data_IF_432945235057
#
_entry.id   IF_432945235057
#
_cell.length_a   1.000
_cell.length_b   1.000
_cell.length_c   1.000
_cell.angle_alpha   90.00
_cell.angle_beta   90.00
_cell.angle_gamma   90.00
#
_symmetry.space_group_name_H-M   'P 1'
#
loop_
_entity.id
_entity.type
_entity.pdbx_description
1 polymer ?
#
# COMPACT_ATOMS: atom_id res chain seq x y z
N UNK A 1 -67.89 -6.08 -24.51
CA UNK A 1 -67.46 -4.88 -23.98
C UNK A 1 -66.06 -5.40 -23.40
N UNK A 2 -64.75 -5.71 -24.20
CA UNK A 2 -63.65 -6.44 -24.15
C UNK A 2 -62.30 -5.16 -24.18
N UNK A 3 -62.57 -5.03 -23.01
CA UNK A 3 -61.11 -4.46 -22.71
C UNK A 3 -60.05 -5.44 -22.81
N UNK A 4 -58.92 -5.34 -23.48
CA UNK A 4 -57.32 -6.08 -23.26
C UNK A 4 -56.68 -5.25 -23.61
N UNK A 5 -56.24 -5.16 -21.93
CA UNK A 5 -54.94 -4.43 -21.27
C UNK A 5 -53.59 -5.14 -21.64
N UNK A 6 -52.91 -5.21 -22.37
CA UNK A 6 -51.90 -6.37 -22.52
C UNK A 6 -50.83 -5.29 -22.54
N UNK A 7 -49.95 -5.13 -21.56
CA UNK A 7 -48.56 -4.41 -21.27
C UNK A 7 -47.54 -4.29 -22.33
N UNK A 8 -46.83 -3.24 -22.67
CA UNK A 8 -45.60 -3.42 -23.42
C UNK A 8 -44.30 -3.81 -23.75
N UNK A 9 -43.87 -5.10 -24.09
CA UNK A 9 -42.70 -5.60 -24.10
C UNK A 9 -41.82 -4.93 -24.00
N UNK A 10 -40.83 -4.62 -23.29
CA UNK A 10 -39.49 -3.98 -23.49
C UNK A 10 -38.56 -4.93 -24.40
N UNK A 11 -37.71 -4.47 -25.14
CA UNK A 11 -36.68 -5.29 -26.26
C UNK A 11 -35.73 -4.99 -25.26
N UNK A 12 -34.88 -5.94 -25.03
CA UNK A 12 -33.48 -5.97 -24.16
C UNK A 12 -32.70 -5.79 -25.09
N UNK A 13 -31.90 -4.51 -25.34
CA UNK A 13 -30.79 -3.94 -26.53
C UNK A 13 -29.80 -5.53 -26.01
N UNK A 14 -29.07 -5.46 -27.06
CA UNK A 14 -27.77 -6.54 -27.06
C UNK A 14 -26.52 -5.43 -26.22
N UNK A 15 -25.73 -6.27 -26.06
CA UNK A 15 -24.95 -5.78 -24.75
C UNK A 15 -23.16 -5.72 -26.25
N UNK A 16 -23.09 -4.43 -25.76
CA UNK A 16 -21.92 -4.26 -27.23
C UNK A 16 -20.97 -5.33 -26.83
N UNK A 17 -20.04 -5.04 -28.32
CA UNK A 17 -18.77 -6.56 -27.92
C UNK A 17 -18.11 -6.41 -27.12
N UNK A 18 -17.81 -7.31 -26.33
CA UNK A 18 -17.21 -7.58 -24.92
C UNK A 18 -15.08 -7.01 -25.56
N UNK A 19 -14.94 -6.36 -25.13
CA UNK A 19 -13.63 -5.61 -24.80
C UNK A 19 -12.77 -6.90 -24.42
N UNK A 20 -11.82 -7.84 -25.27
CA UNK A 20 -10.70 -8.12 -25.13
C UNK A 20 -9.77 -7.71 -23.97
N UNK A 21 -9.76 -8.46 -23.08
CA UNK A 21 -8.59 -7.90 -21.85
C UNK A 21 -7.26 -7.96 -22.52
N UNK A 22 -6.72 -6.62 -22.77
CA UNK A 22 -5.33 -6.66 -23.25
C UNK A 22 -4.36 -7.68 -22.18
N UNK A 23 -4.35 -8.32 -22.73
CA UNK A 23 -2.86 -9.75 -22.52
C UNK A 23 -1.63 -8.52 -22.59
N UNK A 24 -1.39 -8.46 -21.18
CA UNK A 24 0.41 -7.99 -20.58
C UNK A 24 1.29 -9.15 -21.30
N UNK A 25 1.74 -8.42 -22.37
CA UNK A 25 2.50 -8.61 -23.63
C UNK A 25 3.95 -8.15 -22.78
N UNK A 26 4.70 -9.51 -22.67
CA UNK A 26 6.42 -9.25 -22.60
C UNK A 26 6.54 -8.75 -23.77
N UNK A 27 7.32 -7.77 -23.79
CA UNK A 27 7.67 -7.02 -25.08
C UNK A 27 9.11 -8.15 -25.98
N UNK A 28 8.86 -8.24 -26.67
CA UNK A 28 9.92 -9.06 -27.54
C UNK A 28 11.20 -8.16 -27.83
N UNK A 29 12.50 -8.30 -27.72
CA UNK A 29 13.58 -7.52 -28.14
C UNK A 29 13.34 -6.56 -29.12
N UNK A 30 13.21 -5.17 -29.46
CA UNK A 30 12.89 -4.37 -29.98
C UNK A 30 11.17 -3.49 -30.47
N UNK A 31 10.88 -3.55 -29.64
CA UNK A 31 9.05 -3.51 -29.51
C UNK A 31 9.33 -2.13 -29.04
N UNK A 32 8.39 -1.44 -29.71
CA UNK A 32 8.10 0.61 -28.83
C UNK A 32 7.42 0.50 -27.87
N UNK A 33 7.55 1.31 -27.11
CA UNK A 33 7.31 1.56 -25.75
C UNK A 33 6.56 3.67 -25.70
N UNK A 34 5.30 3.93 -24.96
CA UNK A 34 5.20 5.04 -24.69
C UNK A 34 6.33 5.57 -24.04
N UNK A 35 6.81 7.04 -23.83
CA UNK A 35 7.76 7.82 -23.76
C UNK A 35 7.68 8.03 -22.14
N UNK A 36 6.33 8.21 -21.66
CA UNK A 36 6.23 8.13 -20.31
C UNK A 36 6.51 7.06 -19.63
N UNK A 37 6.35 5.75 -19.91
CA UNK A 37 6.52 4.40 -19.65
C UNK A 37 7.63 4.22 -19.49
N UNK A 38 8.73 4.47 -20.60
CA UNK A 38 9.71 4.79 -20.73
C UNK A 38 10.82 5.14 -19.73
N UNK A 39 10.30 6.82 -19.50
CA UNK A 39 10.84 7.35 -18.76
C UNK A 39 11.02 6.92 -17.13
N UNK A 40 9.30 6.41 -17.00
CA UNK A 40 9.14 5.71 -15.38
C UNK A 40 9.82 4.63 -15.41
N UNK A 41 10.14 3.83 -16.17
CA UNK A 41 11.09 2.75 -16.53
C UNK A 41 12.86 3.05 -16.22
N UNK A 42 12.95 4.16 -16.80
CA UNK A 42 14.59 4.15 -16.52
C UNK A 42 14.72 5.12 -15.16
N UNK A 43 13.67 5.20 -14.02
CA UNK A 43 13.83 5.90 -12.87
C UNK A 43 13.39 7.64 -13.12
N UNK A 44 13.57 8.23 -14.47
CA UNK A 44 13.64 9.64 -14.62
C UNK A 44 12.29 10.25 -14.03
N UNK A 45 11.16 9.62 -13.87
CA UNK A 45 10.28 10.27 -13.14
C UNK A 45 9.03 9.57 -13.59
N UNK A 46 7.83 9.76 -12.57
CA UNK A 46 6.25 8.55 -12.54
C UNK A 46 5.78 8.86 -14.07
N UNK A 47 4.82 7.97 -14.58
CA UNK A 47 4.18 8.24 -15.59
C UNK A 47 3.68 9.45 -15.71
N UNK A 48 2.66 9.94 -14.63
CA UNK A 48 2.20 11.07 -14.48
C UNK A 48 2.94 12.12 -14.55
N UNK A 49 3.75 12.46 -13.95
CA UNK A 49 4.89 13.53 -13.67
C UNK A 49 5.72 13.33 -15.29
N UNK A 50 5.99 12.35 -15.89
CA UNK A 50 6.68 12.75 -16.98
C UNK A 50 5.14 12.96 -18.31
N UNK A 51 4.37 12.66 -17.88
CA UNK A 51 2.93 13.19 -18.79
C UNK A 51 2.96 15.00 -18.61
N UNK A 52 3.19 15.23 -17.62
CA UNK A 52 3.16 16.71 -17.39
C UNK A 52 4.36 17.40 -17.88
N UNK A 53 5.34 16.97 -17.42
CA UNK A 53 7.36 17.44 -18.50
C UNK A 53 7.06 17.40 -19.84
N UNK A 54 6.25 16.32 -20.62
CA UNK A 54 6.45 15.97 -21.50
C UNK A 54 5.06 17.26 -22.55
N UNK A 55 4.42 17.39 -21.91
CA UNK A 55 3.34 18.46 -21.76
C UNK A 55 3.73 20.06 -22.15
N UNK A 56 4.46 20.03 -21.20
CA UNK A 56 5.52 21.24 -21.42
C UNK A 56 6.27 21.53 -22.06
N UNK A 57 6.88 20.73 -22.67
CA UNK A 57 8.04 20.41 -23.63
C UNK A 57 9.56 20.39 -22.86
N UNK A 58 9.17 19.97 -21.71
CA UNK A 58 10.63 19.96 -20.83
C UNK A 58 11.53 18.55 -20.92
N UNK A 59 10.56 18.30 -22.08
CA UNK A 59 11.25 16.33 -22.53
C UNK A 59 11.67 16.53 -23.95
N UNK A 60 13.49 16.46 -24.24
CA UNK A 60 13.47 15.96 -25.81
C UNK A 60 13.83 14.34 -25.77
N UNK A 61 13.65 14.08 -26.78
CA UNK A 61 13.93 13.12 -27.55
C UNK A 61 14.71 13.01 -28.59
N UNK A 62 16.31 12.36 -28.06
CA UNK A 62 17.26 12.79 -29.60
C UNK A 62 17.02 14.15 -30.04
N UNK A 63 17.56 14.92 -29.45
CA UNK A 63 17.46 16.32 -29.62
C UNK A 63 16.29 16.84 -29.66
N UNK A 64 15.17 16.16 -30.05
CA UNK A 64 13.77 16.84 -30.73
C UNK A 64 12.87 16.93 -28.94
N UNK A 65 11.49 18.17 -29.28
CA UNK A 65 10.97 17.82 -28.38
C UNK A 65 9.89 16.83 -28.11
N UNK A 66 9.79 15.98 -27.13
CA UNK A 66 9.04 15.42 -27.07
C UNK A 66 7.06 15.72 -26.98
N UNK A 67 6.56 14.77 -27.76
CA UNK A 67 5.20 15.08 -27.94
C UNK A 67 4.23 14.05 -27.13
N UNK A 68 3.15 14.78 -26.75
CA UNK A 68 2.36 13.70 -26.00
C UNK A 68 1.79 12.20 -26.90
N UNK A 69 1.85 10.88 -25.74
CA UNK A 69 1.44 9.60 -26.53
C UNK A 69 2.76 9.19 -27.30
N UNK A 70 3.95 9.74 -26.87
CA UNK A 70 5.19 9.58 -28.23
C UNK A 70 5.10 8.07 -27.79
N UNK A 71 5.79 7.13 -29.22
CA UNK A 71 6.37 5.97 -29.05
C UNK A 71 7.53 5.87 -28.76
N UNK A 72 8.50 5.29 -28.54
CA UNK A 72 10.32 5.40 -28.44
C UNK A 72 10.74 3.70 -28.22
N UNK A 73 11.59 3.65 -29.15
CA UNK A 73 12.55 2.68 -28.62
C UNK A 73 13.49 2.25 -27.44
N UNK A 74 13.74 1.61 -26.74
CA UNK A 74 15.02 1.65 -26.00
C UNK A 74 15.91 1.85 -25.57
N UNK A 75 16.55 2.08 -26.40
CA UNK A 75 17.76 3.00 -26.63
C UNK A 75 18.11 4.20 -26.38
N UNK A 76 16.61 5.19 -26.99
CA UNK A 76 16.32 6.27 -27.33
C UNK A 76 17.64 7.42 -26.46
N UNK A 77 17.82 8.09 -26.55
CA UNK A 77 18.39 9.55 -25.33
C UNK A 77 17.43 10.13 -25.14
N UNK A 78 17.03 10.43 -23.60
CA UNK A 78 16.00 11.20 -23.22
C UNK A 78 17.09 12.62 -22.45
N UNK A 79 16.44 13.08 -22.83
CA UNK A 79 16.85 14.67 -22.30
C UNK A 79 15.67 15.73 -21.67
N UNK A 80 15.82 16.00 -19.91
CA UNK A 80 15.20 16.57 -19.02
C UNK A 80 15.67 18.01 -18.54
N UNK A 81 14.62 18.87 -19.39
CA UNK A 81 15.12 20.84 -18.70
C UNK A 81 15.37 20.58 -17.17
N UNK A 82 15.97 21.53 -16.75
CA UNK A 82 16.95 21.77 -15.75
C UNK A 82 15.72 22.35 -14.73
N UNK A 83 14.67 22.93 -15.12
CA UNK A 83 12.58 23.24 -14.72
C UNK A 83 12.33 21.77 -14.39
N UNK A 84 12.27 20.88 -15.29
CA UNK A 84 11.64 19.75 -13.86
C UNK A 84 12.73 19.13 -13.40
N UNK A 85 13.57 19.05 -13.06
CA UNK A 85 15.12 18.46 -12.63
C UNK A 85 15.21 19.70 -11.38
N UNK A 86 14.61 20.75 -11.14
CA UNK A 86 14.47 21.57 -9.80
C UNK A 86 13.27 21.47 -9.36
N UNK A 87 11.85 21.37 -10.42
CA UNK A 87 10.54 20.58 -9.40
C UNK A 87 10.78 19.87 -8.89
N UNK A 88 11.36 18.47 -9.45
CA UNK A 88 12.00 16.91 -8.76
C UNK A 88 12.23 17.53 -7.08
N UNK A 89 13.84 18.12 -6.77
CA UNK A 89 14.15 17.87 -6.13
C UNK A 89 13.71 18.97 -4.70
N UNK A 90 12.72 19.62 -5.51
CA UNK A 90 11.50 20.33 -4.18
C UNK A 90 10.48 19.72 -3.88
N UNK A 91 9.99 18.45 -4.19
CA UNK A 91 9.28 17.65 -3.66
C UNK A 91 9.68 16.75 -2.24
N UNK A 92 8.69 16.64 -1.64
CA UNK A 92 8.55 16.23 -0.21
C UNK A 92 8.40 14.68 0.04
N UNK A 93 8.37 13.84 0.74
CA UNK A 93 8.14 12.37 1.08
C UNK A 93 7.80 12.50 2.70
N UNK A 94 7.00 12.38 3.21
CA UNK A 94 6.33 12.73 4.86
C UNK A 94 6.37 11.06 4.82
N UNK A 95 6.68 10.87 6.51
CA UNK A 95 6.52 10.05 7.19
C UNK A 95 5.30 10.38 8.64
N UNK A 96 4.33 9.73 8.49
CA UNK A 96 3.18 9.76 9.47
C UNK A 96 2.97 8.27 10.68
N UNK A 97 2.99 9.01 11.77
CA UNK A 97 2.76 7.40 12.42
C UNK A 97 1.50 7.89 12.55
N UNK A 98 0.45 7.39 11.54
CA UNK A 98 -0.96 7.25 11.69
C UNK A 98 -1.55 6.41 12.46
N UNK A 99 -2.50 7.79 13.38
CA UNK A 99 -3.56 6.64 14.61
C UNK A 99 -4.51 5.72 14.26
N UNK A 100 -5.22 4.83 15.12
CA UNK A 100 -6.52 4.22 14.50
C UNK A 100 -7.52 5.61 13.89
N UNK A 101 -8.78 5.00 13.13
CA UNK A 101 -10.07 5.78 13.28
C UNK A 101 -9.79 6.67 11.80
N UNK A 102 -8.12 6.84 11.51
CA UNK A 102 -7.85 7.73 10.36
C UNK A 102 -7.62 6.72 8.85
N UNK A 103 -9.14 7.35 7.66
CA UNK A 103 -8.22 6.80 6.44
C UNK A 103 -6.64 6.95 5.57
N UNK A 104 -6.21 6.36 5.10
CA UNK A 104 -4.78 6.60 4.53
C UNK A 104 -5.08 7.21 3.27
N UNK A 105 -6.26 7.21 2.43
CA UNK A 105 -6.45 8.16 1.58
C UNK A 105 -7.36 9.22 1.45
N UNK A 106 -8.74 9.72 0.01
CA UNK A 106 -9.38 10.18 0.51
C UNK A 106 -10.29 10.00 1.25
N UNK A 107 -11.30 10.86 1.81
CA UNK A 107 -12.10 10.40 3.30
C UNK A 107 -13.33 9.30 2.76
N UNK A 108 -13.50 8.61 2.92
CA UNK A 108 -14.01 7.49 2.81
C UNK A 108 -15.30 7.41 3.91
N UNK A 109 -16.58 7.17 3.89
CA UNK A 109 -17.81 6.77 5.13
C UNK A 109 -17.91 8.27 6.35
N UNK A 110 -17.20 9.29 5.84
CA UNK A 110 -17.42 10.39 7.15
C UNK A 110 -15.94 10.10 7.87
N UNK A 111 -15.00 9.29 7.24
CA UNK A 111 -13.81 9.05 8.06
C UNK A 111 -12.17 9.99 7.40
N UNK A 112 -11.96 10.77 8.75
CA UNK A 112 -10.75 11.55 8.30
C UNK A 112 -9.45 11.31 7.60
N UNK A 113 -9.47 12.07 6.06
CA UNK A 113 -7.77 11.56 5.61
C UNK A 113 -6.67 11.51 6.25
N UNK A 114 -5.45 11.04 6.48
CA UNK A 114 -4.22 10.95 6.45
C UNK A 114 -3.54 12.07 6.59
N UNK A 115 -3.88 13.18 5.14
CA UNK A 115 -3.31 14.33 4.78
C UNK A 115 -3.65 15.45 6.09
N UNK A 116 -5.05 15.15 6.48
CA UNK A 116 -5.36 16.50 7.72
C UNK A 116 -4.24 16.43 8.91
N UNK A 117 -3.73 15.21 8.78
CA UNK A 117 -2.69 15.46 10.43
C UNK A 117 -1.33 16.10 9.78
N UNK A 118 -1.23 16.11 8.26
CA UNK A 118 0.09 17.30 7.93
C UNK A 118 -0.14 18.64 8.24
N UNK A 119 0.57 19.40 9.48
CA UNK A 119 -0.20 20.51 10.06
C UNK A 119 1.08 20.94 11.10
N UNK A 120 1.99 22.30 10.38
CA UNK A 120 2.81 22.47 11.79
C UNK A 120 2.91 22.35 12.74
N UNK A 121 1.93 22.48 13.52
CA UNK A 121 1.82 21.82 14.70
C UNK A 121 1.72 19.94 15.34
N UNK A 122 1.59 19.57 14.29
CA UNK A 122 1.77 18.13 14.14
C UNK A 122 3.33 17.46 14.01
N UNK A 123 4.23 19.12 13.45
CA UNK A 123 5.14 18.26 12.71
C UNK A 123 6.14 17.87 14.34
N UNK A 124 6.46 16.78 14.22
CA UNK A 124 7.60 16.27 15.43
C UNK A 124 8.54 16.85 15.42
N UNK A 125 8.87 17.52 16.75
CA UNK A 125 9.79 18.45 17.55
C UNK A 125 11.12 18.10 17.17
N UNK A 126 11.53 16.88 17.23
CA UNK A 126 13.04 16.57 16.59
C UNK A 126 13.25 16.20 15.21
N UNK A 127 11.98 16.69 14.37
CA UNK A 127 12.22 16.29 13.11
C UNK A 127 13.72 17.20 12.52
N UNK A 128 15.04 16.98 12.20
CA UNK A 128 16.01 17.30 11.52
C UNK A 128 16.19 17.45 10.38
N UNK A 129 14.87 17.62 9.64
CA UNK A 129 15.04 17.91 8.30
C UNK A 129 15.23 19.25 7.68
N UNK A 130 16.39 19.82 6.80
CA UNK A 130 16.11 20.97 6.61
C UNK A 130 14.64 21.72 5.53
N UNK A 131 14.02 21.41 6.00
CA UNK A 131 12.66 21.63 5.03
C UNK A 131 12.05 22.28 6.09
N UNK A 132 11.71 23.61 5.68
CA UNK A 132 10.45 24.60 6.36
C UNK A 132 9.02 23.88 5.34
N UNK A 133 7.98 23.88 6.53
CA UNK A 133 6.29 23.73 5.94
C UNK A 133 6.08 24.63 5.41
N UNK A 134 5.24 24.42 4.12
CA UNK A 134 4.89 25.29 3.26
C UNK A 134 3.39 24.13 2.88
N UNK A 135 1.96 25.01 2.95
CA UNK A 135 0.79 24.98 2.35
C UNK A 135 0.78 23.95 0.99
N UNK A 136 1.47 24.84 0.08
CA UNK A 136 2.16 24.19 -1.24
C UNK A 136 2.35 22.34 -1.17
N UNK A 137 2.95 22.27 -0.48
CA UNK A 137 3.93 20.59 -0.49
C UNK A 137 2.48 19.61 0.18
N UNK A 138 1.51 20.13 0.49
CA UNK A 138 -0.13 19.33 0.60
C UNK A 138 -0.31 19.26 -0.99
N UNK A 139 0.11 19.99 -1.90
CA UNK A 139 -0.68 19.98 -3.39
C UNK A 139 0.34 18.37 -3.97
N UNK A 140 -0.65 17.42 -4.06
CA UNK A 140 0.22 16.33 -5.20
C UNK A 140 0.62 15.45 -3.84
N UNK A 141 0.51 15.63 -2.32
CA UNK A 141 0.53 14.84 -1.38
C UNK A 141 0.07 13.52 -1.60
N UNK A 142 0.27 12.18 -1.62
CA UNK A 142 -0.44 11.13 -1.65
C UNK A 142 0.45 10.46 -0.80
N UNK A 143 -0.10 9.08 -0.27
CA UNK A 143 0.00 7.90 0.40
C UNK A 143 0.99 7.26 -0.84
N UNK A 144 2.00 6.73 -0.28
CA UNK A 144 2.61 5.65 -0.55
C UNK A 144 1.97 4.41 -0.12
N UNK A 145 0.81 3.64 -0.73
CA UNK A 145 0.95 2.32 0.10
C UNK A 145 -0.34 2.79 1.12
N UNK A 146 -1.25 2.00 1.56
CA UNK A 146 -2.25 2.06 2.53
C UNK A 146 -1.69 1.32 3.97
N UNK A 147 -2.54 1.86 5.04
CA UNK A 147 -2.67 1.27 6.60
C UNK A 147 -4.31 1.24 6.49
N UNK A 148 -4.76 -0.03 7.21
CA UNK A 148 -6.39 0.24 7.67
C UNK A 148 -6.49 0.89 8.53
N UNK A 149 -7.94 1.30 9.01
CA UNK A 149 -8.40 2.47 9.42
C UNK A 149 -7.79 2.07 11.35
N UNK A 150 -8.30 0.66 11.53
CA UNK A 150 -8.06 -0.03 12.76
C UNK A 150 -6.42 -0.16 12.85
N UNK A 151 -5.43 0.05 12.09
CA UNK A 151 -4.08 -0.08 12.35
C UNK A 151 -3.42 1.33 12.54
N UNK A 152 -2.42 1.37 13.26
CA UNK A 152 -1.29 2.29 13.33
C UNK A 152 0.10 2.20 12.81
N UNK A 153 0.58 3.57 12.82
CA UNK A 153 2.02 3.32 12.57
C UNK A 153 2.42 4.20 11.34
N UNK A 154 3.55 3.85 11.02
CA UNK A 154 4.70 4.42 9.40
C UNK A 154 3.60 4.29 8.34
N UNK A 155 2.64 5.46 8.29
CA UNK A 155 2.42 5.54 6.59
C UNK A 155 3.47 6.82 5.63
N UNK A 156 3.60 6.36 4.77
CA UNK A 156 4.36 7.61 3.53
C UNK A 156 3.09 8.44 2.81
N UNK A 157 3.74 9.36 2.79
CA UNK A 157 3.10 10.44 2.13
C UNK A 157 4.48 11.40 1.23
N UNK A 158 3.77 11.48 -0.11
CA UNK A 158 4.86 11.56 -1.06
C UNK A 158 4.50 12.36 -1.92
N UNK A 159 5.11 13.28 -3.04
CA UNK A 159 4.81 13.96 -4.16
C UNK A 159 5.51 13.08 -5.19
N UNK A 160 6.66 12.69 -4.56
CA UNK A 160 7.56 11.78 -5.70
C UNK A 160 6.79 10.53 -5.83
N UNK A 161 6.24 10.47 -7.07
CA UNK A 161 6.03 8.80 -7.95
C UNK A 161 6.89 8.01 -8.27
N UNK A 162 8.26 8.16 -8.23
CA UNK A 162 9.62 7.29 -8.28
C UNK A 162 9.61 6.31 -6.86
N UNK A 163 9.23 7.18 -5.70
CA UNK A 163 9.19 6.55 -4.25
C UNK A 163 7.62 5.94 -4.13
N UNK A 164 6.78 6.41 -4.84
CA UNK A 164 5.66 5.57 -4.52
C UNK A 164 5.52 4.20 -5.46
N UNK A 165 6.32 4.54 -6.61
CA UNK A 165 6.70 3.48 -7.14
C UNK A 165 7.05 2.18 -6.70
N UNK A 166 8.54 2.54 -6.02
CA UNK A 166 9.36 1.80 -5.16
C UNK A 166 8.55 1.49 -4.47
N UNK A 167 7.96 1.60 -3.23
CA UNK A 167 7.06 0.99 -2.02
C UNK A 167 5.41 0.25 -2.66
N UNK A 168 4.95 0.62 -3.50
CA UNK A 168 4.13 -0.38 -3.94
C UNK A 168 3.37 -0.41 -5.67
N UNK A 169 5.02 -0.24 -6.05
CA UNK A 169 4.84 -0.80 -8.02
C UNK A 169 4.43 -2.14 -7.95
N UNK A 170 3.98 -2.69 -8.64
CA UNK A 170 3.22 -4.40 -8.96
C UNK A 170 4.56 -5.26 -8.71
N UNK A 171 5.87 -5.15 -8.60
CA UNK A 171 7.48 -5.48 -8.70
C UNK A 171 7.56 -5.22 -7.55
N UNK A 172 7.05 -4.36 -6.53
CA UNK A 172 8.13 -4.24 -5.77
C UNK A 172 7.89 -5.54 -4.64
N UNK A 173 9.54 -5.68 -4.22
CA UNK A 173 9.72 -6.75 -3.23
C UNK A 173 10.13 -5.42 -1.60
N UNK A 174 9.45 -4.78 -1.57
CA UNK A 174 9.73 -3.65 -0.18
C UNK A 174 9.07 -4.87 1.06
N UNK A 175 9.84 -5.12 2.00
CA UNK A 175 9.51 -5.28 2.68
C UNK A 175 8.74 -4.18 4.11
N UNK A 176 7.67 -4.59 4.81
CA UNK A 176 6.92 -4.04 5.44
C UNK A 176 6.99 -4.71 6.76
N UNK A 177 7.03 -4.35 8.16
CA UNK A 177 7.30 -4.69 9.33
C UNK A 177 6.33 -4.06 10.29
N UNK A 178 5.73 -5.35 10.75
CA UNK A 178 4.76 -5.27 11.88
C UNK A 178 4.68 -5.57 13.00
N UNK A 179 4.31 -5.12 14.41
CA UNK A 179 3.86 -6.05 14.97
C UNK A 179 2.62 -5.97 15.61
N UNK A 180 2.13 -7.39 15.84
CA UNK A 180 1.06 -7.68 15.86
C UNK A 180 0.20 -8.27 16.92
N UNK A 181 -0.07 -7.49 17.97
CA UNK A 181 -1.00 -8.05 19.19
C UNK A 181 -1.96 -8.53 18.84
N UNK A 182 -2.12 -10.66 19.73
CA UNK A 182 -2.83 -11.32 18.95
C UNK A 182 -4.19 -11.79 20.49
N UNK A 183 -4.79 -12.19 20.24
CA UNK A 183 -5.72 -12.94 20.91
C UNK A 183 -6.17 -14.14 20.91
N UNK A 184 -5.92 -15.57 21.25
CA UNK A 184 -6.48 -16.67 20.78
C UNK A 184 -7.72 -16.98 20.83
N UNK A 185 -8.27 -16.87 19.60
CA UNK A 185 -9.93 -17.42 19.19
C UNK A 185 -10.07 -19.06 19.20
N UNK A 186 -8.89 -19.77 18.89
CA UNK A 186 -9.09 -21.13 18.57
C UNK A 186 -10.11 -21.26 17.14
N UNK A 187 -10.07 -22.85 16.61
CA UNK A 187 -10.61 -22.83 15.54
C UNK A 187 -12.45 -23.60 16.32
N UNK A 188 -13.21 -23.73 15.52
CA UNK A 188 -14.41 -24.54 15.58
C UNK A 188 -14.14 -26.29 14.97
N UNK A 189 -14.23 -26.79 15.44
CA UNK A 189 -14.17 -28.10 15.42
C UNK A 189 -15.10 -28.58 14.42
N UNK A 190 -15.18 -29.96 13.32
CA UNK A 190 -15.77 -30.31 12.81
C UNK A 190 -17.25 -30.08 13.00
N UNK A 191 -17.66 -31.05 14.30
CA UNK A 191 -18.50 -31.33 15.32
C UNK A 191 -19.17 -30.06 15.72
N UNK A 192 -18.83 -28.64 15.27
CA UNK A 192 -19.30 -27.60 15.91
C UNK A 192 -18.91 -27.07 17.35
N UNK A 193 -18.01 -27.82 18.01
CA UNK A 193 -17.50 -27.35 19.40
C UNK A 193 -16.10 -26.77 19.14
N UNK A 194 -16.01 -25.45 19.81
CA UNK A 194 -14.58 -25.16 20.44
C UNK A 194 -13.71 -26.06 20.65
N UNK A 195 -12.66 -25.54 20.19
CA UNK A 195 -11.27 -26.50 19.59
C UNK A 195 -11.06 -26.63 21.39
N UNK A 196 -10.29 -27.42 21.90
CA UNK A 196 -9.95 -27.76 22.94
C UNK A 196 -9.11 -27.29 23.83
N UNK A 197 -8.18 -26.42 22.98
CA UNK A 197 -8.01 -25.07 23.98
C UNK A 197 -8.95 -23.98 24.72
N UNK A 198 -9.68 -23.73 23.75
CA UNK A 198 -10.60 -22.81 24.58
C UNK A 198 -11.58 -23.82 25.25
N UNK A 199 -11.93 -24.52 25.18
CA UNK A 199 -12.79 -25.22 26.21
C UNK A 199 -12.16 -25.46 27.46
N UNK A 200 -11.26 -25.32 27.62
CA UNK A 200 -10.29 -24.63 29.10
C UNK A 200 -10.72 -23.69 29.47
N UNK A 201 -11.49 -22.78 28.71
CA UNK A 201 -10.86 -21.63 29.07
C UNK A 201 -12.40 -20.71 28.68
N UNK A 202 -13.33 -21.75 28.89
CA UNK A 202 -14.64 -21.64 29.28
C UNK A 202 -15.46 -21.18 27.85
N UNK A 203 -14.41 -21.10 26.51
CA UNK A 203 -14.59 -20.11 25.02
C UNK A 203 -14.53 -18.92 24.72
N UNK A 204 -14.55 -18.80 26.30
CA UNK A 204 -13.67 -17.54 26.07
C UNK A 204 -12.03 -17.06 25.58
N UNK A 205 -12.20 -16.09 24.41
CA UNK A 205 -10.82 -15.55 23.88
C UNK A 205 -9.71 -15.58 24.65
N UNK A 206 -8.48 -16.04 24.69
CA UNK A 206 -7.41 -15.97 25.74
C UNK A 206 -6.39 -14.86 25.18
N UNK A 207 -6.64 -13.84 25.94
CA UNK A 207 -5.48 -12.57 25.93
C UNK A 207 -4.04 -12.52 26.42
N UNK A 208 -3.80 -13.22 27.24
CA UNK A 208 -2.61 -13.39 28.12
C UNK A 208 -1.92 -14.58 27.77
N UNK A 209 -0.45 -14.71 27.20
CA UNK A 209 0.16 -16.36 27.20
C UNK A 209 -0.23 -16.70 25.93
N UNK A 210 -0.92 -16.08 24.70
CA UNK A 210 -1.36 -16.46 23.51
C UNK A 210 -0.49 -17.48 23.02
N UNK A 211 0.89 -17.09 23.38
CA UNK A 211 1.60 -18.23 22.27
C UNK A 211 2.27 -19.66 23.17
N UNK A 212 1.67 -19.84 24.37
CA UNK A 212 2.00 -21.28 25.05
C UNK A 212 0.26 -21.77 24.53
N UNK A 213 -0.56 -21.25 24.42
CA UNK A 213 -2.13 -21.83 23.75
C UNK A 213 -1.67 -21.81 22.14
N UNK A 214 -0.85 -20.76 21.70
CA UNK A 214 -0.87 -21.45 20.15
C UNK A 214 -0.62 -22.81 19.59
N UNK A 215 -1.51 -23.43 18.71
CA UNK A 215 -0.73 -24.80 18.22
C UNK A 215 0.58 -24.68 17.53
N UNK A 216 1.35 -25.86 17.64
CA UNK A 216 2.99 -25.98 17.06
C UNK A 216 2.90 -25.34 15.62
N UNK A 217 2.25 -25.83 14.83
CA UNK A 217 1.92 -25.78 13.26
C UNK A 217 1.65 -24.44 12.77
N UNK A 218 0.73 -23.85 13.47
CA UNK A 218 0.58 -22.16 13.07
C UNK A 218 1.28 -21.66 12.58
N UNK A 219 2.34 -21.65 13.48
CA UNK A 219 3.14 -20.37 13.04
C UNK A 219 4.05 -20.74 11.57
N UNK A 220 4.17 -22.26 11.41
CA UNK A 220 4.43 -22.45 10.20
C UNK A 220 3.72 -21.89 9.03
N UNK A 221 2.62 -22.11 9.63
CA UNK A 221 1.31 -21.86 7.97
C UNK A 221 1.14 -20.66 8.09
N UNK A 222 1.50 -18.97 9.50
CA UNK A 222 1.71 -17.73 8.85
C UNK A 222 2.54 -17.58 8.05
N UNK A 223 4.05 -18.41 7.81
CA UNK A 223 5.22 -18.09 7.31
C UNK A 223 5.14 -18.34 6.10
N UNK A 224 4.39 -19.90 5.81
CA UNK A 224 4.23 -20.15 4.57
C UNK A 224 2.43 -21.18 4.46
N UNK A 225 2.21 -21.16 2.99
CA UNK A 225 1.41 -22.20 2.91
C UNK A 225 -0.30 -21.63 2.98
N UNK A 226 -0.53 -20.39 3.65
CA UNK A 226 -1.65 -20.01 3.23
C UNK A 226 -2.21 -18.86 1.89
N UNK A 227 -3.42 -18.82 1.96
CA UNK A 227 -4.29 -18.56 0.42
C UNK A 227 -5.29 -17.40 0.69
N UNK A 228 -5.65 -16.38 0.09
CA UNK A 228 -6.37 -15.43 0.30
C UNK A 228 -6.81 -15.07 -0.93
N UNK A 229 -8.75 -14.68 -1.11
CA UNK A 229 -8.73 -14.97 -2.32
C UNK A 229 -8.79 -15.59 -3.48
N UNK A 230 -8.61 -17.20 -3.07
CA UNK A 230 -8.09 -18.02 -4.60
C UNK A 230 -6.67 -18.26 -4.48
N UNK A 231 -5.84 -17.30 -4.28
CA UNK A 231 -4.60 -16.98 -4.58
C UNK A 231 -2.82 -17.54 -3.40
N UNK A 232 -2.60 -17.89 -3.35
CA UNK A 232 -1.50 -18.50 -2.62
C UNK A 232 -0.66 -17.11 -1.93
N UNK A 233 -0.36 -16.87 -0.78
CA UNK A 233 0.31 -15.94 -0.47
C UNK A 233 1.92 -15.91 -0.58
N UNK A 234 2.93 -14.77 -0.69
CA UNK A 234 4.14 -14.80 -0.73
C UNK A 234 4.88 -14.94 0.66
N UNK A 235 5.86 -16.33 0.82
CA UNK A 235 6.26 -16.66 1.99
C UNK A 235 6.73 -14.79 3.03
N UNK A 236 6.45 -15.51 4.39
CA UNK A 236 6.33 -14.30 5.42
C UNK A 236 7.31 -14.61 6.48
N UNK A 237 8.20 -13.66 7.10
CA UNK A 237 8.88 -14.13 8.39
C UNK A 237 8.05 -13.60 9.39
N UNK A 238 7.35 -14.75 10.13
CA UNK A 238 6.94 -14.15 11.34
C UNK A 238 7.19 -15.08 12.94
N UNK A 239 7.65 -14.72 13.91
CA UNK A 239 8.35 -14.63 15.25
C UNK A 239 7.27 -14.39 16.50
N UNK A 240 7.01 -14.88 17.43
CA UNK A 240 7.43 -14.10 18.32
C UNK A 240 7.70 -13.34 18.89
N UNK A 241 7.13 -12.18 19.73
CA UNK A 241 8.25 -10.73 20.17
C UNK A 241 8.03 -10.94 21.86
N UNK A 242 6.67 -11.46 21.62
CA UNK A 242 6.74 -11.58 23.58
C UNK A 242 5.43 -12.50 23.08
N UNK A 243 4.94 -13.09 24.84
CA UNK A 243 3.85 -13.77 24.75
C UNK A 243 2.32 -13.85 24.13
N UNK A 244 2.35 -12.18 23.58
CA UNK A 244 0.74 -11.66 22.82
C UNK A 244 0.88 -11.07 21.59
N UNK A 245 2.89 -11.11 21.22
CA UNK A 245 2.58 -10.36 20.31
C UNK A 245 3.89 -10.89 19.45
N UNK A 246 3.61 -11.21 17.90
CA UNK A 246 3.96 -11.12 16.66
C UNK A 246 4.52 -10.12 16.27
N UNK A 247 5.68 -10.78 15.76
CA UNK A 247 6.27 -9.49 14.41
C UNK A 247 6.18 -10.21 12.91
N UNK A 248 5.82 -9.46 12.17
CA UNK A 248 5.40 -10.08 10.46
C UNK A 248 6.26 -9.51 9.93
N UNK A 249 7.25 -10.04 9.12
CA UNK A 249 7.61 -9.19 8.07
C UNK A 249 7.37 -9.72 6.35
N UNK A 250 6.32 -8.80 5.64
CA UNK A 250 5.82 -8.97 4.06
C UNK A 250 6.60 -8.78 3.39
N UNK A 251 6.51 -8.50 2.29
CA UNK A 251 7.09 -8.17 0.88
C UNK A 251 5.88 -8.18 -0.42
N UNK A 252 4.58 -8.36 0.31
CA UNK A 252 3.47 -7.89 -0.42
C UNK A 252 2.33 -6.92 0.77
N UNK A 253 0.83 -7.13 0.06
CA UNK A 253 -0.05 -6.07 0.84
C UNK A 253 -1.17 -6.66 0.61
N UNK A 254 -1.81 -7.22 0.56
CA UNK A 254 -3.54 -7.55 0.02
C UNK A 254 -4.17 -7.07 1.59
N UNK A 255 -5.26 -6.91 0.91
CA UNK A 255 -6.50 -5.92 1.83
C UNK A 255 -6.52 -6.92 3.05
N UNK A 256 -6.47 -6.46 4.15
CA UNK A 256 -6.04 -7.14 5.79
C UNK A 256 -5.70 -8.21 5.76
N UNK A 257 -4.62 -8.05 4.87
CA UNK A 257 -3.83 -9.61 4.67
C UNK A 257 -3.24 -10.28 6.33
N UNK A 258 -2.75 -9.06 7.27
CA UNK A 258 -2.30 -10.04 8.29
C UNK A 258 -3.65 -10.51 9.46
N UNK A 259 -4.85 -9.94 9.50
CA UNK A 259 -5.51 -10.11 10.07
C UNK A 259 -6.15 -11.25 9.99
N UNK A 260 -6.98 -11.11 8.15
CA UNK A 260 -7.30 -12.49 7.38
C UNK A 260 -6.19 -14.11 7.71
N UNK A 261 -5.07 -13.68 7.55
CA UNK A 261 -4.04 -14.81 7.76
C UNK A 261 -4.04 -15.24 9.19
N UNK A 262 -4.08 -14.32 10.02
CA UNK A 262 -4.10 -14.61 11.68
C UNK A 262 -5.51 -15.60 12.45
N UNK A 263 -6.78 -15.15 11.44
CA UNK A 263 -7.83 -15.81 11.61
C UNK A 263 -7.92 -17.19 11.26
N UNK A 264 -7.05 -17.14 9.83
CA UNK A 264 -6.88 -18.65 9.77
C UNK A 264 -6.20 -19.35 10.69
N UNK A 265 -5.70 -19.65 11.31
CA UNK A 265 -4.73 -19.95 12.27
C UNK A 265 -5.26 -19.73 13.46
N UNK A 266 -6.48 -19.50 14.10
CA UNK A 266 -7.31 -19.31 15.41
C UNK A 266 -6.82 -18.07 15.82
N UNK A 267 -6.13 -17.00 15.27
CA UNK A 267 -5.87 -15.97 15.97
C UNK A 267 -6.76 -14.78 15.83
N UNK A 268 -7.18 -13.77 16.72
CA UNK A 268 -7.68 -12.53 16.49
C UNK A 268 -6.68 -11.14 16.67
N UNK A 269 -6.53 -10.22 15.63
CA UNK A 269 -5.54 -9.41 16.08
C UNK A 269 -6.41 -8.25 16.85
N UNK A 270 -5.69 -8.15 17.60
CA UNK A 270 -6.19 -7.09 18.90
C UNK A 270 -5.29 -5.38 18.23
N UNK A 271 -4.40 -5.70 17.62
CA UNK A 271 -3.38 -4.20 17.53
C UNK A 271 -2.73 -4.44 16.79
N UNK A 272 -2.08 -4.16 15.31
CA UNK A 272 -1.69 -3.89 14.59
C UNK A 272 -0.90 -2.65 14.70
N UNK A 273 0.20 -2.55 14.46
CA UNK A 273 1.53 -1.17 13.99
C UNK A 273 2.43 -1.34 13.00
N UNK A 274 2.64 -1.03 12.29
CA UNK A 274 3.66 -1.06 10.88
C UNK A 274 5.11 -0.60 11.85
N UNK A 275 6.02 -1.18 11.90
CA UNK A 275 7.16 0.14 12.75
C UNK A 275 8.26 0.03 11.30
N UNK A 276 8.31 -0.51 10.06
CA UNK A 276 9.48 -0.42 9.23
C UNK A 276 9.01 -0.29 8.13
N UNK A 277 9.57 0.23 7.06
CA UNK A 277 9.21 -0.29 5.01
C UNK A 277 10.61 0.14 4.72
N UNK A 278 10.97 -1.07 4.00
CA UNK A 278 11.96 -1.28 3.74
C UNK A 278 13.42 -1.19 4.93
N UNK A 279 14.46 0.14 4.51
CA UNK A 279 15.24 0.43 5.96
C UNK A 279 14.71 1.70 6.56
N UNK A 280 13.65 2.17 6.87
CA UNK A 280 13.25 3.28 6.93
C UNK A 280 12.06 3.04 8.36
N UNK A 281 12.57 3.35 9.50
CA UNK A 281 11.98 3.12 10.73
C UNK A 281 10.94 3.98 11.06
N UNK A 282 9.90 3.38 11.71
CA UNK A 282 9.22 4.66 12.61
C UNK A 282 10.25 5.02 13.72
N UNK A 283 10.13 4.51 14.33
CA UNK A 283 11.48 4.86 15.81
C UNK A 283 10.85 5.82 17.01
N UNK A 284 10.95 6.96 17.40
CA UNK A 284 10.15 7.10 18.45
C UNK A 284 9.18 8.39 17.51
N UNK A 285 9.05 8.44 16.61
CA UNK A 285 7.74 9.18 16.34
C UNK A 285 6.36 9.16 16.38
N UNK A 286 6.05 9.95 17.63
CA UNK A 286 4.77 10.18 18.61
C UNK A 286 3.94 9.97 17.71
N UNK A 287 2.55 9.10 17.88
CA UNK A 287 1.49 8.49 17.00
C UNK A 287 0.19 10.19 16.97
N UNK A 288 -0.10 10.30 15.83
CA UNK A 288 -0.44 11.41 15.16
C UNK A 288 0.56 12.38 14.53
N UNK A 289 1.49 12.32 15.18
CA UNK A 289 2.83 13.17 14.09
C UNK A 289 3.52 12.92 13.35
N UNK A 290 3.73 13.39 12.55
CA UNK A 290 4.86 13.83 11.02
C UNK A 290 6.65 14.26 10.90
N UNK A 291 7.09 14.13 10.00
CA UNK A 291 8.38 14.38 10.27
C UNK A 291 8.49 14.22 8.52
N UNK A 292 9.20 15.03 7.92
CA UNK A 292 10.09 14.51 6.65
C UNK A 292 11.42 13.41 6.79
N UNK A 293 11.20 12.79 5.10
CA UNK A 293 12.19 11.78 5.05
C UNK A 293 13.45 12.52 4.91
N UNK A 294 14.47 12.34 5.91
CA UNK A 294 15.10 12.24 5.80
C UNK A 294 16.18 12.66 5.42
N UNK A 295 17.56 13.36 4.77
CA UNK A 295 18.57 12.98 3.44
C UNK A 295 19.01 12.11 3.43
N UNK A 296 19.44 11.22 4.24
CA UNK A 296 20.28 10.12 4.37
C UNK A 296 19.16 8.72 4.52
N UNK A 297 18.28 8.77 4.69
CA UNK A 297 17.06 7.92 4.43
C UNK A 297 16.89 7.24 3.56
N UNK A 298 17.00 5.73 2.72
CA UNK A 298 16.14 5.31 2.15
C UNK A 298 15.56 4.06 1.86
N UNK A 299 14.70 3.97 1.26
CA UNK A 299 13.79 3.19 1.40
C UNK A 299 14.21 0.98 1.20
#
# INVERSE_FOLDING_TARGET
MTDSNTPPTFRRAAPPPGRTPATSGATAPGGTLRLNKRMAELGLASRREADDWIGRGWVKVNGEVATMGMQVTPDVRIEINKQAQGQQANQVTILLNKPMGIVSGQAEDGHTPAITLIQPQNRWAEDNARFFFHPKQLQSLVPAGRLDIDSIGLLVLTQDGRVARQLIGEESVMEKEYLVRVSYIGFIEPDGQPDRLLQINDGDPVSTNVQAMFPPGGLNKLRHGLSLDGQALKPAQVEWQNPEQLRFVLTEGKKRQIRRMCEQVGLKVVGLKRVRIGQVMLGNLPVGQWRYLAPHERF
#
